data_IF_162129860669
#
_entry.id   IF_162129860669
#
_cell.length_a   1.000
_cell.length_b   1.000
_cell.length_c   1.000
_cell.angle_alpha   90.00
_cell.angle_beta   90.00
_cell.angle_gamma   90.00
#
_symmetry.space_group_name_H-M   'P 1'
#
loop_
_entity.id
_entity.type
_entity.pdbx_description
1 polymer ?
#
# COMPACT_ATOMS: atom_id res chain seq x y z
N UNK A 1 -17.34 4.79 -14.97
CA UNK A 1 -17.19 6.02 -15.19
C UNK A 1 -16.27 6.53 -15.84
N UNK A 2 -16.71 7.63 -16.83
CA UNK A 2 -15.33 8.53 -17.20
C UNK A 2 -15.17 9.56 -16.13
N UNK A 3 -16.18 10.03 -15.35
CA UNK A 3 -15.70 11.34 -14.62
C UNK A 3 -15.04 10.87 -13.55
N UNK A 4 -14.99 9.86 -12.93
CA UNK A 4 -14.36 9.01 -11.24
C UNK A 4 -12.75 9.40 -11.86
N UNK A 5 -12.72 8.26 -13.03
CA UNK A 5 -11.25 8.09 -13.22
C UNK A 5 -10.42 9.39 -13.82
N UNK A 6 -11.09 10.48 -14.15
CA UNK A 6 -10.62 11.39 -14.53
C UNK A 6 -10.40 12.69 -13.20
N UNK A 7 -11.14 12.33 -11.86
CA UNK A 7 -11.01 12.62 -10.86
C UNK A 7 -9.55 12.26 -10.19
N UNK A 8 -9.54 10.68 -10.39
CA UNK A 8 -8.69 10.01 -9.68
C UNK A 8 -7.35 10.98 -10.29
N UNK A 9 -7.15 10.65 -11.70
CA UNK A 9 -6.18 11.12 -12.14
C UNK A 9 -5.69 13.04 -11.51
N UNK A 10 -6.70 13.29 -11.79
CA UNK A 10 -6.54 14.90 -11.06
C UNK A 10 -5.81 14.99 -9.88
N UNK A 11 -6.61 14.19 -8.86
CA UNK A 11 -5.91 13.46 -7.44
C UNK A 11 -4.58 13.05 -7.32
N UNK A 12 -3.93 12.14 -7.94
CA UNK A 12 -2.40 12.01 -8.12
C UNK A 12 -2.37 13.17 -8.70
N UNK A 13 -2.27 13.75 -9.32
CA UNK A 13 -0.89 14.87 -10.07
C UNK A 13 -1.25 15.67 -9.24
N UNK A 14 -2.18 16.26 -8.44
CA UNK A 14 -1.75 16.76 -7.07
C UNK A 14 -0.97 16.52 -5.75
N UNK A 15 -1.03 14.82 -5.62
CA UNK A 15 -0.42 14.30 -4.87
C UNK A 15 1.10 14.08 -5.31
N UNK A 16 1.17 13.73 -5.95
CA UNK A 16 2.83 14.14 -6.97
C UNK A 16 3.25 15.04 -6.21
N UNK A 17 3.08 16.52 -7.32
CA UNK A 17 3.27 17.71 -6.36
C UNK A 17 3.26 18.20 -4.76
N UNK A 18 3.04 17.49 -4.19
CA UNK A 18 2.71 17.36 -2.68
C UNK A 18 3.94 16.91 -2.28
N UNK A 19 4.05 15.86 -2.92
CA UNK A 19 5.23 14.60 -2.52
C UNK A 19 6.80 15.91 -3.14
N UNK A 20 6.43 16.03 -4.04
CA UNK A 20 7.71 17.18 -4.73
C UNK A 20 8.17 18.15 -4.14
N UNK A 21 7.31 18.94 -3.30
CA UNK A 21 7.18 19.89 -2.38
C UNK A 21 7.90 19.60 -1.14
N UNK A 22 6.62 18.12 -0.52
CA UNK A 22 7.60 17.58 0.65
C UNK A 22 9.27 17.08 0.68
N UNK A 23 9.78 16.88 -0.67
CA UNK A 23 11.25 16.66 -0.46
C UNK A 23 11.82 17.75 -0.95
N UNK A 24 11.62 18.54 -1.08
CA UNK A 24 12.05 20.18 -1.27
C UNK A 24 12.20 20.74 0.05
N UNK A 25 10.86 20.36 1.11
CA UNK A 25 11.23 20.89 2.44
C UNK A 25 12.11 20.35 3.04
N UNK A 26 12.47 18.75 2.86
CA UNK A 26 13.24 18.01 3.73
C UNK A 26 14.60 18.60 3.20
N UNK A 27 14.83 18.43 2.07
CA UNK A 27 16.13 19.21 1.32
C UNK A 27 16.60 20.67 1.95
N UNK A 28 15.72 21.28 1.82
CA UNK A 28 15.92 22.59 2.89
C UNK A 28 16.17 22.94 4.16
N UNK A 29 15.18 22.33 4.96
CA UNK A 29 15.76 21.19 6.22
C UNK A 29 17.20 20.79 6.48
N UNK A 30 17.69 20.31 6.13
CA UNK A 30 18.93 19.48 5.45
C UNK A 30 19.86 20.58 5.09
N UNK A 31 19.66 21.38 4.49
CA UNK A 31 20.61 22.71 4.19
C UNK A 31 20.45 23.56 5.25
N UNK A 32 19.59 24.05 5.84
CA UNK A 32 20.05 25.28 7.37
C UNK A 32 20.16 24.64 8.78
N UNK A 33 19.94 23.09 8.53
CA UNK A 33 20.89 22.00 10.13
C UNK A 33 22.38 21.64 9.71
N UNK A 34 23.00 22.20 8.17
CA UNK A 34 24.49 21.97 7.62
C UNK A 34 24.82 23.40 7.57
N UNK A 35 24.01 24.48 7.37
CA UNK A 35 24.80 25.71 6.62
C UNK A 35 25.32 25.62 5.50
N UNK A 36 24.79 25.02 4.65
CA UNK A 36 25.09 24.45 3.40
C UNK A 36 24.18 25.24 2.58
N UNK A 37 24.56 26.24 1.79
CA UNK A 37 24.12 26.82 0.55
C UNK A 37 23.61 26.48 -0.84
N UNK A 38 24.52 25.19 -1.00
CA UNK A 38 24.20 24.72 -2.78
C UNK A 38 23.16 23.39 -2.06
N UNK A 39 21.88 23.33 -2.90
CA UNK A 39 21.44 21.79 -2.59
C UNK A 39 21.82 20.60 -3.06
N UNK A 40 22.74 20.55 -4.28
CA UNK A 40 23.06 20.00 -4.75
C UNK A 40 24.43 18.86 -3.54
N UNK A 41 24.61 19.43 -2.74
CA UNK A 41 25.66 19.05 -1.78
C UNK A 41 24.50 18.07 -0.45
N UNK A 42 23.23 18.22 -0.94
CA UNK A 42 22.26 17.65 0.09
C UNK A 42 21.54 16.30 -0.77
N UNK A 43 22.14 16.27 -2.24
CA UNK A 43 21.29 15.31 -3.01
C UNK A 43 22.17 14.27 -3.61
N UNK A 44 22.11 13.49 -2.67
CA UNK A 44 22.72 11.90 -2.88
C UNK A 44 21.83 11.05 -4.16
N UNK A 45 22.93 10.20 -4.48
CA UNK A 45 22.22 9.12 -5.69
C UNK A 45 21.38 8.22 -5.25
N UNK A 46 21.49 7.95 -4.06
CA UNK A 46 20.20 7.16 -2.82
C UNK A 46 19.50 7.83 -2.51
N UNK A 47 19.19 9.05 -2.12
CA UNK A 47 18.17 9.80 -2.19
C UNK A 47 17.45 10.33 -3.35
N UNK A 48 17.65 10.46 -5.00
CA UNK A 48 17.13 11.02 -6.23
C UNK A 48 17.15 9.12 -6.42
N UNK A 49 16.87 8.10 -6.32
CA UNK A 49 16.67 7.10 -6.49
C UNK A 49 15.69 6.62 -5.66
N UNK A 50 15.10 7.02 -4.31
CA UNK A 50 13.95 6.46 -3.27
C UNK A 50 12.91 7.04 -4.10
N UNK A 51 13.26 8.79 -4.53
CA UNK A 51 12.15 9.96 -4.67
C UNK A 51 12.03 9.39 -6.00
N UNK A 52 12.47 8.89 -6.67
CA UNK A 52 11.98 8.97 -8.21
C UNK A 52 11.09 7.22 -8.27
N UNK A 53 11.61 6.34 -7.80
CA UNK A 53 10.48 5.34 -6.79
C UNK A 53 9.56 5.58 -6.85
N UNK A 54 9.65 6.10 -5.10
CA UNK A 54 8.30 7.10 -4.40
C UNK A 54 7.35 8.13 -5.17
N UNK A 55 8.04 8.78 -6.45
CA UNK A 55 7.03 9.02 -7.50
C UNK A 55 6.46 8.08 -8.45
N UNK A 56 7.56 7.37 -8.87
CA UNK A 56 6.98 6.01 -9.79
C UNK A 56 5.48 5.28 -8.71
N UNK A 57 5.82 4.86 -7.41
CA UNK A 57 4.70 3.68 -7.03
C UNK A 57 3.31 4.76 -6.87
N UNK A 58 3.59 6.22 -6.92
CA UNK A 58 2.52 6.91 -6.13
C UNK A 58 1.92 7.58 -7.77
N UNK A 59 2.23 7.34 -9.15
CA UNK A 59 2.04 8.10 -10.28
C UNK A 59 1.49 6.78 -11.11
N UNK A 60 1.45 5.28 -10.45
CA UNK A 60 0.51 4.24 -10.86
C UNK A 60 -1.51 4.26 -10.39
N UNK A 61 -1.60 4.92 -11.06
CA UNK A 61 -3.79 4.85 -11.34
C UNK A 61 -4.30 4.48 -12.70
N UNK A 62 -5.25 4.71 -12.86
CA UNK A 62 -6.41 3.96 -13.15
C UNK A 62 -6.18 4.76 -14.25
N UNK A 63 -5.41 5.42 -15.50
CA UNK A 63 -5.64 6.15 -16.78
C UNK A 63 -7.44 6.43 -17.49
N UNK A 64 -7.47 8.03 -17.42
CA UNK A 64 -8.71 7.75 -18.07
C UNK A 64 -8.99 7.47 -19.57
N UNK A 65 -9.63 6.01 -19.90
CA UNK A 65 -9.78 5.47 -20.91
C UNK A 65 -10.27 3.90 -20.85
N UNK A 66 -10.78 3.34 -21.53
CA UNK A 66 -11.17 2.11 -21.80
C UNK A 66 -9.68 0.88 -22.24
N UNK A 67 -9.40 0.45 -21.02
CA UNK A 67 -8.47 -0.37 -21.93
C UNK A 67 -8.87 -2.28 -21.13
N UNK A 68 -9.26 -2.70 -22.54
CA UNK A 68 -9.12 -4.31 -21.75
C UNK A 68 -8.04 -5.34 -22.35
N UNK A 69 -7.81 -5.84 -21.41
CA UNK A 69 -6.88 -7.14 -21.66
C UNK A 69 -7.56 -8.56 -21.69
N UNK A 70 -7.16 -9.34 -22.74
CA UNK A 70 -8.40 -11.05 -22.27
C UNK A 70 -7.39 -11.78 -21.01
N UNK A 71 -8.02 -11.56 -19.80
CA UNK A 71 -7.56 -12.01 -18.68
C UNK A 71 -7.97 -14.15 -19.03
N UNK A 72 -6.94 -15.25 -18.76
CA UNK A 72 -7.16 -16.70 -19.11
C UNK A 72 -6.85 -16.90 -17.71
N UNK A 73 -7.82 -17.70 -16.99
CA UNK A 73 -7.78 -18.12 -15.98
C UNK A 73 -7.99 -19.80 -15.77
N UNK A 74 -7.67 -20.85 -14.61
CA UNK A 74 -8.28 -22.04 -14.58
C UNK A 74 -8.75 -22.12 -13.66
N UNK A 75 -10.45 -22.67 -14.06
CA UNK A 75 -10.87 -23.10 -12.68
C UNK A 75 -10.91 -23.91 -11.61
N UNK A 76 -11.25 -23.93 -10.48
CA UNK A 76 -10.30 -24.47 -9.13
C UNK A 76 -10.58 -25.90 -9.11
N UNK A 77 -12.27 -26.32 -9.47
CA UNK A 77 -12.67 -27.54 -9.44
C UNK A 77 -12.91 -28.59 -10.75
N UNK A 78 -12.89 -27.89 -11.85
CA UNK A 78 -12.95 -28.39 -13.50
C UNK A 78 -11.84 -28.12 -14.02
N UNK A 79 -10.84 -27.20 -13.95
CA UNK A 79 -9.00 -26.82 -14.42
C UNK A 79 -9.65 -26.88 -16.07
N UNK A 80 -10.81 -26.28 -16.20
CA UNK A 80 -11.12 -25.42 -17.49
C UNK A 80 -10.60 -24.11 -18.14
N UNK A 81 -9.75 -24.29 -18.58
CA UNK A 81 -9.65 -22.75 -18.95
C UNK A 81 -11.11 -21.67 -19.16
N UNK A 82 -11.27 -20.58 -18.36
CA UNK A 82 -11.89 -19.49 -18.37
C UNK A 82 -11.14 -18.34 -19.34
N UNK A 83 -11.67 -17.88 -20.04
CA UNK A 83 -10.95 -16.77 -20.94
C UNK A 83 -11.96 -15.41 -20.88
N UNK A 84 -12.11 -14.57 -20.04
CA UNK A 84 -12.88 -13.51 -19.73
C UNK A 84 -11.68 -12.49 -20.17
N UNK A 85 -12.55 -10.92 -20.51
CA UNK A 85 -12.15 -9.76 -21.28
C UNK A 85 -12.69 -8.89 -20.05
N UNK A 86 -11.11 -8.42 -19.42
CA UNK A 86 -11.20 -8.10 -17.96
C UNK A 86 -10.64 -6.83 -18.16
N UNK A 87 -11.19 -5.56 -17.45
CA UNK A 87 -10.66 -4.33 -17.33
C UNK A 87 -9.01 -3.89 -16.75
N UNK A 88 -8.43 -3.46 -17.47
CA UNK A 88 -7.07 -3.13 -17.02
C UNK A 88 -7.10 -2.00 -15.62
N UNK A 89 -7.91 -1.27 -15.51
CA UNK A 89 -7.93 -1.11 -14.57
C UNK A 89 -8.34 -1.75 -12.86
N UNK A 90 -8.46 -2.65 -13.05
CA UNK A 90 -8.38 -3.12 -11.85
C UNK A 90 -7.21 -3.82 -11.39
N UNK A 91 -6.31 -4.02 -12.90
CA UNK A 91 -4.43 -4.64 -12.52
C UNK A 91 -4.13 -3.57 -11.65
N UNK A 92 -4.12 -1.75 -12.15
CA UNK A 92 -3.42 -0.58 -12.10
C UNK A 92 -4.72 -0.25 -11.01
N UNK A 93 -5.59 -0.65 -10.51
CA UNK A 93 -5.82 -0.29 -8.82
C UNK A 93 -5.64 -1.27 -7.73
N UNK A 94 -4.89 -2.53 -8.01
CA UNK A 94 -4.07 -3.43 -6.72
C UNK A 94 -2.69 -2.54 -6.60
N UNK A 95 -1.81 -1.67 -7.05
CA UNK A 95 -1.27 -1.13 -6.63
C UNK A 95 -1.14 0.49 -5.98
N UNK A 96 -2.51 0.88 -6.05
CA UNK A 96 -2.84 2.23 -5.71
C UNK A 96 -2.79 1.99 -3.85
N UNK A 97 -3.04 1.02 -3.29
CA UNK A 97 -3.07 0.25 -2.09
C UNK A 97 -1.38 0.67 -1.34
N UNK A 98 -0.28 0.31 -2.53
CA UNK A 98 1.07 1.19 -1.74
C UNK A 98 0.76 2.43 -1.63
N UNK A 99 0.36 3.44 -1.86
CA UNK A 99 0.21 4.78 -1.65
C UNK A 99 -0.17 4.50 0.37
N UNK A 100 -0.50 3.86 1.02
CA UNK A 100 -0.88 3.66 2.31
C UNK A 100 0.41 3.73 2.90
N UNK A 101 1.23 3.47 2.58
CA UNK A 101 2.56 3.74 3.12
C UNK A 101 3.07 5.57 3.30
N UNK A 102 2.05 6.03 2.77
CA UNK A 102 2.00 7.81 3.13
C UNK A 102 1.35 7.97 4.25
N UNK A 103 0.27 7.30 4.64
CA UNK A 103 -0.50 7.51 6.19
C UNK A 103 0.42 7.11 7.07
N UNK A 104 1.08 6.16 6.95
CA UNK A 104 2.34 5.75 7.98
C UNK A 104 2.96 6.76 8.11
N UNK A 105 3.85 7.38 6.65
CA UNK A 105 4.36 8.47 7.41
C UNK A 105 4.35 9.84 7.67
N UNK A 106 3.03 10.18 7.44
CA UNK A 106 2.20 11.32 8.06
C UNK A 106 1.78 10.98 9.97
N UNK A 107 1.40 9.69 9.99
CA UNK A 107 1.66 9.43 11.12
C UNK A 107 2.36 8.97 12.13
N UNK A 108 3.59 8.68 11.91
CA UNK A 108 5.27 9.46 12.06
C UNK A 108 5.35 10.45 12.39
N UNK A 109 5.53 11.48 11.14
CA UNK A 109 5.81 12.90 11.40
C UNK A 109 4.90 13.88 12.35
N UNK A 110 3.69 13.39 12.80
CA UNK A 110 2.72 13.83 13.26
C UNK A 110 3.19 13.68 14.88
N UNK A 111 3.34 12.17 15.09
CA UNK A 111 3.46 11.70 16.45
C UNK A 111 4.60 12.72 17.52
N UNK A 112 3.81 12.95 18.26
CA UNK A 112 4.15 13.51 19.73
C UNK A 112 6.16 13.62 19.98
N UNK A 113 6.21 11.98 20.05
CA UNK A 113 7.34 11.36 20.18
C UNK A 113 8.47 11.74 19.13
N UNK A 114 8.00 12.69 18.06
CA UNK A 114 8.85 13.22 17.12
C UNK A 114 8.74 14.41 17.07
N UNK A 115 8.12 15.18 17.45
CA UNK A 115 7.95 16.86 17.24
C UNK A 115 8.50 17.35 18.60
N UNK A 116 8.26 16.75 19.89
CA UNK A 116 8.95 17.04 21.08
C UNK A 116 10.26 17.53 21.14
N UNK A 117 10.63 18.70 21.47
CA UNK A 117 12.00 19.08 21.29
C UNK A 117 12.94 18.74 22.59
N UNK A 118 12.11 18.32 23.25
CA UNK A 118 12.65 17.30 24.89
C UNK A 118 12.98 16.00 24.13
N UNK A 119 12.20 15.02 23.44
CA UNK A 119 12.90 14.05 22.81
C UNK A 119 14.06 14.21 21.90
N UNK A 120 14.10 15.03 20.85
CA UNK A 120 15.07 15.40 20.22
C UNK A 120 15.89 15.84 20.75
N UNK A 121 15.92 16.62 21.85
CA UNK A 121 17.99 16.80 22.57
C UNK A 121 18.62 15.75 23.53
N UNK A 122 17.35 14.94 24.31
CA UNK A 122 17.94 13.91 24.82
C UNK A 122 18.46 12.70 23.67
N UNK A 123 17.96 12.33 22.49
CA UNK A 123 18.20 11.47 21.53
C UNK A 123 19.48 12.18 21.01
N UNK A 124 19.94 13.18 20.85
CA UNK A 124 21.08 14.36 20.63
C UNK A 124 22.33 13.71 21.33
N UNK A 125 22.23 13.89 22.89
CA UNK A 125 22.88 13.55 23.80
C UNK A 125 23.27 12.46 23.82
N UNK A 126 22.33 11.13 23.39
CA UNK A 126 22.66 9.78 23.17
C UNK A 126 22.77 8.95 22.37
N UNK A 127 23.51 10.55 21.11
CA UNK A 127 23.76 9.75 19.56
C UNK A 127 22.73 8.69 19.07
N UNK A 128 21.46 9.05 19.16
CA UNK A 128 20.45 7.74 18.77
C UNK A 128 19.72 8.71 17.72
N UNK A 129 19.44 8.26 16.00
CA UNK A 129 19.26 8.83 15.14
C UNK A 129 17.71 8.51 15.17
N UNK A 130 16.77 9.67 15.07
CA UNK A 130 15.18 9.10 15.23
C UNK A 130 14.96 8.78 13.65
N UNK A 131 14.84 7.36 13.60
CA UNK A 131 14.37 6.41 12.31
C UNK A 131 13.18 6.32 12.60
N UNK A 132 12.22 6.07 11.51
CA UNK A 132 11.24 5.53 11.45
C UNK A 132 10.93 3.64 11.93
N UNK A 133 11.94 3.17 11.55
CA UNK A 133 12.57 1.73 12.12
C UNK A 133 12.15 2.44 14.45
N UNK A 134 13.06 3.19 14.74
CA UNK A 134 12.90 3.08 16.02
C UNK A 134 11.33 3.72 16.55
N UNK A 135 10.75 4.40 15.87
CA UNK A 135 9.36 4.71 16.28
C UNK A 135 8.28 3.42 15.84
N UNK A 136 8.58 2.51 14.96
CA UNK A 136 7.87 1.74 14.81
C UNK A 136 8.21 0.64 15.98
N UNK A 137 8.88 0.58 16.09
CA UNK A 137 9.60 -0.72 17.67
C UNK A 137 8.99 0.17 19.04
N UNK A 138 9.07 1.36 19.22
CA UNK A 138 8.51 2.55 20.55
C UNK A 138 7.03 2.24 19.94
N UNK A 139 6.03 2.25 19.20
CA UNK A 139 4.59 1.55 19.39
C UNK A 139 4.56 0.22 19.67
N UNK A 140 5.29 -0.78 19.17
CA UNK A 140 4.82 -1.73 19.36
C UNK A 140 5.12 -2.21 21.29
N UNK A 141 6.54 -1.50 21.29
CA UNK A 141 6.62 -1.63 22.88
C UNK A 141 5.21 -1.25 23.90
N UNK A 142 5.05 0.33 23.35
CA UNK A 142 3.84 0.73 24.61
C UNK A 142 2.56 0.35 24.09
N UNK A 143 1.85 -0.12 23.21
CA UNK A 143 0.68 -0.75 22.97
C UNK A 143 0.47 -2.15 21.87
N UNK A 144 1.35 -2.78 22.17
CA UNK A 144 1.53 -4.05 20.90
C UNK A 144 0.20 -4.74 20.48
N UNK A 145 -0.82 -4.91 21.45
CA UNK A 145 -2.24 -5.00 21.17
C UNK A 145 -2.79 -4.06 20.30
N UNK A 146 -2.90 -2.75 20.68
CA UNK A 146 -3.90 -2.14 19.52
C UNK A 146 -3.29 -1.91 17.79
N UNK A 147 -1.85 -1.74 18.07
CA UNK A 147 -0.67 -1.65 16.74
C UNK A 147 -1.44 -2.82 15.95
N UNK A 148 -0.49 -3.94 16.47
CA UNK A 148 -1.42 -5.61 15.65
C UNK A 148 -2.98 -5.34 15.40
N UNK A 149 -3.85 -5.32 16.20
CA UNK A 149 -5.14 -5.22 15.86
C UNK A 149 -5.19 -4.48 14.78
N UNK A 150 -5.32 -3.09 14.65
CA UNK A 150 -5.34 -2.20 13.67
C UNK A 150 -4.81 -2.85 12.07
N UNK A 151 -3.27 -3.47 12.59
CA UNK A 151 -2.79 -4.00 11.11
C UNK A 151 -3.62 -4.63 10.65
N UNK A 152 -3.53 -5.51 11.40
CA UNK A 152 -4.35 -7.02 11.14
C UNK A 152 -5.48 -6.78 10.49
N UNK A 153 -6.42 -5.66 11.07
CA UNK A 153 -8.14 -5.25 10.11
C UNK A 153 -7.42 -4.69 9.35
N UNK A 154 -6.94 -4.02 9.43
CA UNK A 154 -6.81 -3.18 7.96
C UNK A 154 -5.95 -3.91 6.59
N UNK A 155 -5.45 -4.71 6.82
CA UNK A 155 -5.04 -5.88 5.37
C UNK A 155 -5.88 -6.70 5.35
N UNK A 156 -6.33 -7.75 6.31
CA UNK A 156 -7.86 -8.17 5.76
C UNK A 156 -8.37 -7.45 4.90
N UNK A 157 -9.16 -6.15 5.08
CA UNK A 157 -9.86 -5.45 4.33
C UNK A 157 -9.23 -4.69 3.05
N UNK A 158 -8.24 -5.01 2.82
CA UNK A 158 -7.06 -4.84 1.79
C UNK A 158 -6.80 -6.36 1.19
N UNK A 159 -6.68 -6.96 1.60
CA UNK A 159 -6.75 -8.26 0.96
C UNK A 159 -8.02 -8.77 0.47
N UNK A 160 -8.83 -9.02 1.19
CA UNK A 160 -10.82 -8.99 1.00
C UNK A 160 -11.10 -8.17 -0.12
N UNK A 161 -10.65 -6.83 -0.64
CA UNK A 161 -11.09 -6.07 -1.61
C UNK A 161 -10.28 -6.55 -2.67
N UNK A 162 -9.03 -6.89 -2.63
CA UNK A 162 -8.40 -7.37 -3.81
C UNK A 162 -8.45 -8.74 -3.82
N UNK A 163 -8.34 -9.63 -3.46
CA UNK A 163 -8.73 -11.03 -3.74
C UNK A 163 -10.41 -10.95 -4.98
N UNK A 164 -11.51 -10.16 -3.85
CA UNK A 164 -12.60 -10.14 -5.08
C UNK A 164 -12.37 -9.43 -6.18
N UNK A 165 -11.36 -8.41 -6.61
CA UNK A 165 -11.27 -7.41 -7.45
C UNK A 165 -10.93 -8.26 -8.28
N UNK A 166 -9.98 -9.67 -7.91
CA UNK A 166 -9.38 -10.66 -8.98
C UNK A 166 -10.06 -11.59 -9.53
N UNK A 167 -10.91 -12.11 -8.70
CA UNK A 167 -11.92 -13.55 -8.89
C UNK A 167 -13.38 -12.54 -9.80
N UNK A 168 -13.68 -11.42 -10.00
CA UNK A 168 -14.59 -10.83 -10.35
C UNK A 168 -15.17 -11.35 -11.62
N UNK A 169 -14.22 -11.96 -12.46
CA UNK A 169 -14.88 -12.16 -13.59
C UNK A 169 -14.78 -13.68 -13.89
N UNK A 170 -14.13 -14.39 -12.92
CA UNK A 170 -14.33 -15.40 -13.13
C UNK A 170 -14.67 -16.42 -12.17
N UNK A 171 -15.74 -15.78 -11.14
CA UNK A 171 -16.85 -16.10 -10.45
C UNK A 171 -17.76 -16.52 -10.59
N UNK A 172 -18.37 -17.51 -10.90
CA UNK A 172 -19.87 -17.60 -11.62
C UNK A 172 -20.50 -17.77 -10.56
N UNK A 173 -20.27 -17.70 -10.06
CA UNK A 173 -21.25 -18.19 -8.47
C UNK A 173 -21.36 -17.26 -7.05
N UNK A 174 -20.92 -16.14 -7.67
CA UNK A 174 -20.88 -14.81 -6.78
C UNK A 174 -20.28 -15.39 -5.30
N UNK A 175 -19.74 -16.26 -5.04
CA UNK A 175 -19.35 -16.87 -3.45
C UNK A 175 -18.10 -15.96 -2.99
N UNK A 176 -17.10 -15.90 -4.06
CA UNK A 176 -16.03 -15.16 -3.76
C UNK A 176 -15.57 -13.54 -4.20
N UNK A 177 -16.71 -13.46 -5.15
CA UNK A 177 -16.81 -12.29 -5.28
C UNK A 177 -17.80 -11.26 -4.50
N UNK A 178 -18.40 -11.86 -3.40
CA UNK A 178 -18.83 -11.37 -2.47
C UNK A 178 -18.19 -10.77 -1.62
N UNK A 179 -17.95 -9.50 -1.40
CA UNK A 179 -17.15 -8.80 0.11
C UNK A 179 -16.84 -9.77 1.29
N UNK A 180 -18.59 -10.11 1.80
CA UNK A 180 -18.36 -10.77 2.97
C UNK A 180 -17.91 -12.24 2.64
N UNK A 181 -18.19 -12.99 2.07
CA UNK A 181 -16.85 -14.12 1.32
C UNK A 181 -15.60 -13.99 0.95
N UNK A 182 -15.19 -12.95 1.04
CA UNK A 182 -13.67 -12.44 0.41
C UNK A 182 -13.22 -12.10 2.22
N UNK A 183 -13.95 -11.26 2.45
CA UNK A 183 -13.67 -11.68 4.05
C UNK A 183 -13.27 -12.61 4.76
N UNK A 184 -14.58 -13.72 5.00
CA UNK A 184 -14.72 -14.90 5.74
C UNK A 184 -13.01 -15.86 4.82
N UNK A 185 -13.15 -16.26 3.14
CA UNK A 185 -11.52 -16.26 2.96
C UNK A 185 -10.39 -16.21 3.66
N UNK A 186 -10.25 -14.48 3.70
CA UNK A 186 -8.69 -13.91 4.36
C UNK A 186 -8.92 -14.23 5.21
N UNK A 187 -10.03 -14.29 6.42
CA UNK A 187 -9.53 -14.25 7.92
C UNK A 187 -9.76 -15.91 8.40
N UNK A 188 -10.39 -17.30 7.51
CA UNK A 188 -9.92 -18.31 7.89
C UNK A 188 -8.28 -18.80 7.08
N UNK A 189 -7.98 -17.83 6.08
CA UNK A 189 -6.39 -18.04 5.36
C UNK A 189 -5.45 -17.39 6.39
N UNK A 190 -5.86 -16.23 7.02
CA UNK A 190 -4.94 -15.89 7.87
C UNK A 190 -4.68 -16.55 9.23
N UNK A 191 -5.81 -16.73 9.66
CA UNK A 191 -5.61 -18.10 10.67
C UNK A 191 -4.94 -19.40 10.64
N UNK A 192 -4.79 -19.61 8.99
CA UNK A 192 -4.51 -20.82 8.97
C UNK A 192 -5.46 -22.27 9.46
N UNK A 193 -6.49 -21.68 9.06
CA UNK A 193 -7.20 -22.98 9.50
C UNK A 193 -8.26 -23.60 7.69
N UNK A 194 -7.69 -22.82 7.08
CA UNK A 194 -8.30 -23.10 5.41
C UNK A 194 -9.12 -24.62 5.32
N UNK A 195 -10.59 -24.35 5.18
CA UNK A 195 -11.44 -24.96 5.41
C UNK A 195 -11.25 -25.95 3.76
N UNK A 196 -11.76 -24.96 2.99
CA UNK A 196 -11.73 -25.37 1.76
C UNK A 196 -13.03 -25.29 1.29
N UNK A 197 -13.98 -24.70 2.00
CA UNK A 197 -14.85 -24.34 1.06
C UNK A 197 -15.23 -23.01 0.58
N UNK A 198 -14.08 -22.27 -0.38
CA UNK A 198 -13.98 -21.42 -0.99
C UNK A 198 -12.07 -21.28 -1.38
N UNK A 199 -12.47 -21.69 -2.30
CA UNK A 199 -10.64 -21.59 -3.01
C UNK A 199 -10.55 -20.24 -4.20
N UNK A 200 -9.83 -19.45 -4.58
CA UNK A 200 -9.58 -18.76 -5.46
C UNK A 200 -9.37 -19.23 -6.93
N UNK A 201 -9.87 -18.90 -7.50
CA UNK A 201 -9.32 -19.54 -9.46
C UNK A 201 -8.00 -18.84 -10.06
N UNK A 202 -8.40 -17.58 -9.85
CA UNK A 202 -7.26 -16.78 -10.50
C UNK A 202 -6.02 -16.89 -10.23
N UNK A 203 -4.56 -16.56 -10.55
CA UNK A 203 -3.44 -16.31 -10.16
C UNK A 203 -3.16 -15.36 -9.52
N UNK A 204 -4.08 -14.53 -9.48
CA UNK A 204 -3.62 -13.21 -8.67
C UNK A 204 -4.38 -13.35 -6.97
N UNK A 205 -5.46 -14.15 -7.22
CA UNK A 205 -6.46 -14.50 -5.86
C UNK A 205 -5.83 -15.87 -4.92
N UNK A 206 -5.15 -16.36 -6.13
CA UNK A 206 -4.27 -17.65 -5.59
C UNK A 206 -3.10 -16.88 -4.69
N UNK A 207 -2.18 -16.01 -5.57
CA UNK A 207 -1.11 -14.59 -4.59
C UNK A 207 -1.36 -14.49 -4.08
N UNK A 208 -2.68 -13.65 -3.89
CA UNK A 208 -3.01 -12.63 -2.41
C UNK A 208 -3.35 -13.57 -1.12
N UNK A 209 -4.23 -14.53 -1.49
CA UNK A 209 -4.29 -16.06 -0.20
C UNK A 209 -2.66 -16.35 0.52
N UNK A 210 -1.47 -16.27 -0.28
CA UNK A 210 -0.46 -17.13 -0.01
C UNK A 210 0.37 -16.07 0.32
N UNK A 211 0.05 -14.72 0.03
CA UNK A 211 0.88 -13.26 0.70
C UNK A 211 -0.10 -13.18 2.63
N UNK A 212 -1.22 -13.48 2.60
CA UNK A 212 -2.25 -13.56 3.92
C UNK A 212 -1.73 -14.32 4.93
N UNK A 213 -1.19 -16.01 4.04
CA UNK A 213 -1.08 -16.76 4.88
C UNK A 213 0.50 -16.52 5.66
N UNK A 214 1.34 -15.90 4.95
CA UNK A 214 2.72 -15.26 5.49
C UNK A 214 2.50 -14.29 6.66
N UNK A 215 1.62 -13.59 6.49
CA UNK A 215 1.55 -12.51 7.32
C UNK A 215 0.95 -13.01 9.06
#
# INVERSE_FOLDING_TARGET
SLALKCLISLSTIILLGLIIVYHAREIQLFMVDNGADDWRIAMTYERIFFICLEILVCAIHPIPGNYTFTWTARLAFSYAPSTTTADVDIILSIPMFLRLYLIARVMLLHSKLFTDASSRSIGALNKINFNTRFVMKTLMTICPGTVLLVFSISLWIIAAWTVRACERYHDQQDVTSNFLGAMWLISITFLSIGYGDMVPNTYCGKGVCLLTGIM
#
